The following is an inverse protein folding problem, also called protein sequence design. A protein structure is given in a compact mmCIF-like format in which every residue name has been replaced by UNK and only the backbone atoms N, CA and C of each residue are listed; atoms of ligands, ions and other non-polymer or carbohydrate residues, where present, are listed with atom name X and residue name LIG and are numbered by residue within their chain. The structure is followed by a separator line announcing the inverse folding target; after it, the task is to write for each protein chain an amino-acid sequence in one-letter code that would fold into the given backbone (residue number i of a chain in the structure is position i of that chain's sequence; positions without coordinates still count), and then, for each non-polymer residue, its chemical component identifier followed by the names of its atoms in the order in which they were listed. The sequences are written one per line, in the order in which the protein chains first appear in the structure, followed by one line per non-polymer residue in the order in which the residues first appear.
data_IF_510234659951
#
_entry.id   IF_510234659951
#
_cell.length_a   1.000
_cell.length_b   1.000
_cell.length_c   1.000
_cell.angle_alpha   90.00
_cell.angle_beta   90.00
_cell.angle_gamma   90.00
#
_symmetry.space_group_name_H-M   'P 1'
#
loop_
_entity.id
_entity.type
_entity.pdbx_description
1 polymer ?
#
# COMPACT_ATOMS: atom_id res chain seq x y z
N UNK A 1 27.99 14.05 -3.99
CA UNK A 1 27.56 13.59 -2.94
C UNK A 1 26.34 14.41 -2.56
N UNK A 2 25.48 14.52 -2.09
CA UNK A 2 24.51 15.53 -1.69
C UNK A 2 24.14 15.45 -0.03
N UNK A 3 24.63 15.95 0.86
CA UNK A 3 23.82 15.99 2.33
C UNK A 3 22.82 16.82 2.75
N UNK A 4 21.81 16.05 3.00
CA UNK A 4 20.90 16.88 3.87
C UNK A 4 20.71 17.65 5.97
N UNK A 5 20.98 18.15 5.79
CA UNK A 5 20.74 18.28 7.26
C UNK A 5 19.40 18.96 7.53
N UNK A 6 18.67 18.66 8.95
CA UNK A 6 17.75 19.15 9.65
C UNK A 6 18.07 19.40 10.60
N UNK A 7 17.50 20.52 10.90
CA UNK A 7 17.79 21.74 12.12
C UNK A 7 16.49 21.81 12.83
N UNK A 8 16.96 22.34 13.96
CA UNK A 8 15.97 22.27 15.08
C UNK A 8 15.30 21.05 15.25
N UNK A 9 16.22 19.54 15.43
CA UNK A 9 14.83 18.57 15.87
C UNK A 9 15.10 18.54 17.54
N UNK A 10 13.98 18.42 18.21
CA UNK A 10 14.00 18.25 19.27
C UNK A 10 14.83 16.79 19.69
N UNK A 11 15.90 17.16 21.17
CA UNK A 11 16.80 16.47 21.48
C UNK A 11 15.58 14.80 21.85
N UNK A 12 14.27 14.78 22.20
CA UNK A 12 13.67 13.88 22.14
C UNK A 12 13.47 13.18 21.28
N UNK A 13 12.87 13.87 19.99
CA UNK A 13 12.92 13.08 18.70
C UNK A 13 13.82 12.65 18.22
N UNK A 14 15.36 12.80 18.21
CA UNK A 14 16.54 12.79 17.94
C UNK A 14 17.14 11.43 18.62
N UNK A 15 16.81 11.38 19.85
CA UNK A 15 16.78 10.32 21.01
C UNK A 15 15.92 9.04 20.68
N UNK A 16 14.88 9.04 20.43
CA UNK A 16 13.94 7.82 19.61
C UNK A 16 14.73 7.53 18.46
N UNK A 17 14.89 8.54 17.42
CA UNK A 17 15.27 8.04 16.28
C UNK A 17 16.88 6.77 16.33
N UNK A 18 17.46 7.65 17.33
CA UNK A 18 18.65 7.13 17.01
C UNK A 18 18.52 5.74 18.19
N UNK A 19 16.98 5.21 19.32
CA UNK A 19 17.20 4.14 19.83
C UNK A 19 16.42 2.86 18.55
N UNK A 20 15.72 3.88 18.04
CA UNK A 20 15.02 3.17 16.76
C UNK A 20 16.44 2.71 15.78
N UNK A 21 17.37 3.23 15.17
CA UNK A 21 18.53 2.90 14.44
C UNK A 21 19.42 1.84 15.49
N UNK A 22 19.24 1.87 16.20
CA UNK A 22 20.44 1.22 17.30
C UNK A 22 19.36 -0.39 17.39
N UNK A 23 18.24 0.01 17.71
CA UNK A 23 17.27 -2.04 17.40
C UNK A 23 17.41 -2.30 16.38
N UNK A 24 17.89 -1.59 14.96
CA UNK A 24 17.78 -2.08 13.75
C UNK A 24 19.49 -2.73 13.41
N UNK A 25 20.10 -2.34 14.35
CA UNK A 25 21.85 -2.48 14.34
C UNK A 25 22.36 -1.61 13.04
N UNK A 26 21.65 -0.61 12.79
CA UNK A 26 22.22 0.55 11.69
C UNK A 26 22.24 1.63 12.56
N UNK A 27 23.30 2.73 11.59
CA UNK A 27 23.90 3.89 11.82
C UNK A 27 22.39 4.68 11.89
N UNK A 28 22.19 5.87 12.26
CA UNK A 28 21.26 6.73 12.42
C UNK A 28 21.23 7.38 11.02
N UNK A 29 22.48 7.37 9.94
CA UNK A 29 22.63 8.25 9.14
C UNK A 29 21.35 6.77 8.03
N UNK A 30 21.76 5.84 8.06
CA UNK A 30 21.43 4.39 7.12
C UNK A 30 19.75 4.70 7.69
N UNK A 31 19.62 4.85 8.48
CA UNK A 31 18.30 4.83 9.15
C UNK A 31 17.33 5.52 8.81
N UNK A 32 18.01 6.86 8.66
CA UNK A 32 17.26 8.24 8.38
C UNK A 32 16.92 7.94 7.02
N UNK A 33 18.46 7.95 6.10
CA UNK A 33 18.18 7.58 4.84
C UNK A 33 17.07 7.01 4.06
N UNK A 34 16.86 5.46 4.58
CA UNK A 34 15.55 4.14 4.33
C UNK A 34 14.54 5.20 4.78
N UNK A 35 14.12 5.65 5.81
CA UNK A 35 13.44 6.30 6.22
C UNK A 35 13.41 7.78 5.16
N UNK A 36 13.83 8.28 4.89
CA UNK A 36 13.80 9.78 3.79
C UNK A 36 13.06 8.71 1.99
N UNK A 37 14.05 7.71 1.86
CA UNK A 37 13.78 6.95 0.30
C UNK A 37 12.18 6.41 0.73
N UNK A 38 11.95 5.45 1.50
CA UNK A 38 10.18 5.21 1.94
C UNK A 38 9.27 5.81 1.60
N UNK A 39 9.06 7.46 2.54
CA UNK A 39 8.70 9.12 2.23
C UNK A 39 8.68 9.40 0.80
N UNK A 40 9.78 9.54 0.54
CA UNK A 40 9.77 9.98 -1.24
C UNK A 40 9.23 8.75 -2.17
N UNK A 41 9.49 7.60 -2.08
CA UNK A 41 8.68 6.70 -2.92
C UNK A 41 6.89 6.56 -2.29
N UNK A 42 6.56 6.61 -1.47
CA UNK A 42 5.21 7.12 -0.66
C UNK A 42 4.55 8.10 -1.45
N UNK A 43 5.41 9.25 -1.68
CA UNK A 43 4.63 10.91 -1.91
C UNK A 43 4.73 10.49 -3.84
N UNK A 44 5.33 9.79 -4.42
CA UNK A 44 5.24 9.98 -5.39
C UNK A 44 4.43 8.62 -5.72
N UNK A 45 3.87 7.74 -5.20
CA UNK A 45 2.97 6.50 -5.44
C UNK A 45 1.27 7.43 -5.36
N UNK A 46 1.48 8.46 -3.77
CA UNK A 46 0.26 9.08 -3.96
C UNK A 46 0.00 10.18 -4.74
N UNK A 47 0.92 10.60 -5.87
CA UNK A 47 0.99 11.69 -7.07
C UNK A 47 0.27 11.03 -8.41
N UNK A 48 0.75 9.75 -8.63
CA UNK A 48 0.77 8.76 -9.04
C UNK A 48 -1.33 8.58 -9.24
N UNK A 49 -1.75 7.79 -8.22
CA UNK A 49 -3.04 7.73 -7.70
C UNK A 49 -3.59 9.03 -7.79
N UNK A 50 -3.49 10.20 -7.32
CA UNK A 50 -4.28 11.68 -7.98
C UNK A 50 -4.51 11.83 -8.96
N UNK A 51 -3.56 11.75 -9.93
CA UNK A 51 -2.84 11.67 -11.45
C UNK A 51 -3.97 11.01 -12.33
N UNK A 52 -4.39 10.06 -11.62
CA UNK A 52 -4.66 9.07 -12.47
C UNK A 52 -6.38 9.33 -11.93
N UNK A 53 -7.33 9.53 -13.65
CA UNK A 53 -8.35 10.05 -13.29
C UNK A 53 -8.60 8.08 -13.04
N UNK A 54 -9.82 8.29 -11.44
CA UNK A 54 -10.47 6.93 -11.51
C UNK A 54 -10.88 6.67 -13.01
N UNK A 55 -10.20 5.25 -12.99
CA UNK A 55 -11.21 4.47 -14.23
C UNK A 55 -12.38 4.49 -13.43
N UNK A 56 -13.00 5.06 -13.94
CA UNK A 56 -14.85 4.70 -14.01
C UNK A 56 -14.62 3.56 -14.89
N UNK A 57 -15.48 2.80 -14.18
CA UNK A 57 -15.84 1.51 -15.17
C UNK A 57 -16.46 1.99 -16.48
N UNK A 58 -16.29 2.18 -17.61
CA UNK A 58 -16.71 2.33 -18.84
C UNK A 58 -17.53 1.20 -19.22
N UNK A 59 -18.91 1.27 -18.56
CA UNK A 59 -20.08 0.67 -18.81
C UNK A 59 -21.29 0.50 -17.37
N UNK A 60 -22.57 1.10 -18.00
CA UNK A 60 -23.47 0.87 -17.45
C UNK A 60 -23.98 -0.33 -17.02
N UNK A 61 -23.56 -0.34 -15.57
CA UNK A 61 -23.94 -1.83 -14.66
C UNK A 61 -22.09 -1.76 -13.82
N UNK A 62 -23.00 -1.18 -12.80
CA UNK A 62 -22.53 -1.49 -11.36
C UNK A 62 -22.29 -3.31 -11.58
N UNK A 63 -21.89 -4.29 -11.83
CA UNK A 63 -21.55 -5.17 -11.67
C UNK A 63 -21.42 -6.03 -10.36
N UNK A 64 -22.69 -5.90 -9.67
CA UNK A 64 -23.25 -6.54 -8.81
C UNK A 64 -22.45 -7.42 -8.45
N UNK A 65 -21.17 -7.62 -7.61
CA UNK A 65 -19.95 -8.52 -7.28
C UNK A 65 -21.23 -9.87 -6.97
N UNK A 66 -22.09 -9.71 -5.98
CA UNK A 66 -23.20 -10.68 -5.36
C UNK A 66 -23.42 -11.02 -6.52
N UNK A 67 -24.37 -10.81 -7.82
CA UNK A 67 -24.67 -11.03 -8.95
C UNK A 67 -23.84 -12.31 -9.68
N UNK A 68 -22.89 -11.86 -9.92
CA UNK A 68 -21.34 -12.73 -10.90
C UNK A 68 -21.28 -13.73 -9.33
N UNK A 69 -21.06 -13.79 -8.44
CA UNK A 69 -20.95 -14.45 -7.01
C UNK A 69 -22.23 -16.18 -6.64
N UNK A 70 -23.32 -15.10 -6.87
CA UNK A 70 -24.55 -15.62 -7.18
C UNK A 70 -24.77 -17.11 -8.49
N UNK A 71 -24.65 -15.82 -10.04
CA UNK A 71 -24.19 -16.68 -10.84
C UNK A 71 -23.59 -18.22 -10.44
N UNK A 72 -22.48 -17.87 -10.29
CA UNK A 72 -21.38 -18.75 -9.94
C UNK A 72 -22.05 -20.18 -8.91
N UNK A 73 -22.30 -19.87 -8.50
CA UNK A 73 -22.42 -20.90 -6.98
C UNK A 73 -24.26 -21.90 -7.80
N UNK A 74 -25.14 -21.42 -8.40
CA UNK A 74 -26.28 -21.79 -8.75
C UNK A 74 -25.68 -22.52 -10.26
N UNK A 75 -24.78 -22.27 -10.86
CA UNK A 75 -24.27 -23.14 -11.88
C UNK A 75 -23.44 -24.45 -11.50
N UNK A 76 -22.66 -24.08 -10.51
CA UNK A 76 -22.02 -25.24 -9.62
C UNK A 76 -23.36 -26.32 -9.14
N UNK A 77 -24.12 -26.02 -8.44
CA UNK A 77 -25.23 -26.97 -7.44
C UNK A 77 -25.57 -27.71 -8.83
N UNK A 78 -26.14 -27.19 -9.67
CA UNK A 78 -26.75 -27.97 -10.91
C UNK A 78 -25.47 -28.81 -11.25
N UNK A 79 -24.30 -28.47 -11.78
CA UNK A 79 -23.17 -29.77 -11.92
C UNK A 79 -22.97 -30.59 -11.28
N UNK A 80 -23.42 -30.55 -9.99
CA UNK A 80 -22.98 -31.69 -8.74
C UNK A 80 -24.61 -32.21 -8.73
N UNK A 81 -25.71 -31.74 -8.58
CA UNK A 81 -26.88 -32.91 -9.32
C UNK A 81 -26.55 -33.62 -10.33
N UNK A 82 -26.12 -32.86 -11.32
CA UNK A 82 -26.00 -33.74 -11.88
C UNK A 82 -25.05 -34.81 -12.11
N UNK A 83 -23.77 -35.04 -11.14
CA UNK A 83 -23.22 -35.79 -11.48
C UNK A 83 -23.09 -36.70 -10.15
N UNK A 84 -24.33 -36.52 -9.39
CA UNK A 84 -24.65 -37.24 -8.59
C UNK A 84 -25.57 -38.44 -9.24
N UNK A 85 -25.88 -39.03 -10.20
CA UNK A 85 -26.97 -39.47 -10.93
C UNK A 85 -26.69 -41.24 -11.76
#
# INVERSE_FOLDING_TARGET
MVAVQVRDVPEQVRLTLVAEAERRGESLQVFLLDVLEREAANARNREILRTQKPIRPRGNGALDVGEIIRQGRDAQDRKNLAASR
#
